data_IF_483197713969
#
_entry.id   IF_483197713969
#
_cell.length_a   1.000
_cell.length_b   1.000
_cell.length_c   1.000
_cell.angle_alpha   90.00
_cell.angle_beta   90.00
_cell.angle_gamma   90.00
#
_symmetry.space_group_name_H-M   'P 1'
#
loop_
_entity.id
_entity.type
_entity.pdbx_description
1 polymer ?
#
# COMPACT_ATOMS: atom_id res chain seq x y z
N UNK A 1 11.31 8.99 -0.28
CA UNK A 1 11.53 7.75 -0.24
C UNK A 1 11.03 6.52 0.76
N UNK A 2 9.76 6.38 0.83
CA UNK A 2 9.25 5.43 1.46
C UNK A 2 10.56 3.98 1.89
N UNK A 3 10.58 4.01 3.30
CA UNK A 3 11.03 2.68 3.74
C UNK A 3 9.93 1.32 4.21
N UNK A 4 10.82 0.15 3.44
CA UNK A 4 10.75 -0.87 3.17
C UNK A 4 11.46 -1.87 4.40
N UNK A 5 10.91 -2.20 5.69
CA UNK A 5 11.08 -2.93 6.44
C UNK A 5 10.98 -4.05 6.76
N UNK A 6 11.66 -5.25 7.03
CA UNK A 6 11.76 -6.82 7.24
C UNK A 6 11.53 -7.07 8.58
N UNK A 7 10.40 -7.16 8.98
CA UNK A 7 9.92 -7.30 10.16
C UNK A 7 9.60 -9.48 10.63
N UNK A 8 9.52 -9.86 11.81
CA UNK A 8 9.36 -10.94 12.01
C UNK A 8 7.81 -11.09 12.55
N UNK A 9 7.97 -9.84 13.08
CA UNK A 9 6.14 -9.92 13.82
C UNK A 9 6.00 -8.51 13.88
N UNK A 10 4.63 -7.71 14.03
CA UNK A 10 4.22 -6.12 13.74
C UNK A 10 2.80 -6.25 14.76
N UNK A 11 3.36 -5.36 16.19
CA UNK A 11 2.17 -4.95 16.62
C UNK A 11 0.93 -4.12 16.23
N UNK A 12 -0.09 -3.87 15.81
CA UNK A 12 -1.25 -3.41 15.34
C UNK A 12 -2.50 -3.23 16.61
N UNK A 13 -2.83 -1.59 16.46
CA UNK A 13 -3.74 -1.39 17.52
C UNK A 13 -5.05 -0.92 16.42
N UNK A 14 -5.80 -1.75 16.40
CA UNK A 14 -7.00 -1.12 15.36
C UNK A 14 -7.88 -0.35 16.25
N UNK A 15 -8.00 0.69 15.34
CA UNK A 15 -8.11 2.28 15.93
C UNK A 15 -9.78 2.11 15.91
N UNK A 16 -10.21 1.39 15.06
CA UNK A 16 -12.12 1.15 15.62
C UNK A 16 -11.91 0.36 16.86
N UNK A 17 -11.29 -0.56 17.40
CA UNK A 17 -11.83 -1.89 18.44
C UNK A 17 -10.78 -1.31 19.83
N UNK A 18 -9.54 -0.87 19.50
CA UNK A 18 -8.42 -0.27 20.09
C UNK A 18 -8.17 -1.48 20.61
N UNK A 19 -8.38 -2.51 19.95
CA UNK A 19 -7.42 -3.62 20.17
C UNK A 19 -6.20 -4.28 19.55
N UNK A 20 -5.33 -4.94 20.87
CA UNK A 20 -3.96 -4.64 19.72
C UNK A 20 -3.74 -6.06 19.84
N UNK A 21 -3.33 -6.49 18.25
CA UNK A 21 -2.97 -8.12 17.88
C UNK A 21 -1.72 -7.67 17.55
N UNK A 22 -1.05 -8.76 17.43
CA UNK A 22 0.25 -9.48 16.81
C UNK A 22 0.09 -10.18 15.54
N UNK A 23 0.91 -9.27 14.66
CA UNK A 23 0.51 -9.89 13.35
C UNK A 23 1.72 -10.58 13.08
N UNK A 24 1.83 -12.13 12.76
CA UNK A 24 2.95 -12.75 12.56
C UNK A 24 2.94 -13.14 10.91
N UNK A 25 4.32 -13.26 10.13
CA UNK A 25 4.30 -14.09 8.55
C UNK A 25 3.34 -15.28 8.57
N UNK A 26 2.87 -15.14 7.47
CA UNK A 26 1.97 -16.14 6.95
C UNK A 26 2.53 -17.48 7.69
N UNK A 27 1.57 -18.50 8.33
CA UNK A 27 1.89 -19.76 7.79
C UNK A 27 2.96 -20.16 9.15
N UNK A 28 4.17 -20.19 7.92
CA UNK A 28 5.69 -21.13 8.61
C UNK A 28 6.63 -19.57 8.65
N UNK A 29 6.20 -18.72 7.85
CA UNK A 29 7.13 -17.79 7.03
C UNK A 29 8.27 -17.29 8.52
N UNK A 30 9.16 -16.65 8.48
CA UNK A 30 10.01 -16.09 9.66
C UNK A 30 10.18 -14.62 9.05
N UNK A 31 9.51 -13.91 8.43
CA UNK A 31 9.55 -12.39 8.21
C UNK A 31 8.55 -12.06 7.16
N UNK A 32 8.13 -10.62 7.15
CA UNK A 32 7.07 -10.01 6.09
C UNK A 32 8.25 -8.40 5.94
N UNK A 33 7.61 -8.19 5.06
CA UNK A 33 8.07 -6.51 5.01
C UNK A 33 6.73 -5.92 5.29
N UNK A 34 6.83 -4.69 5.79
CA UNK A 34 6.08 -3.67 5.97
C UNK A 34 6.64 -2.19 5.82
N UNK A 35 5.76 -1.91 5.26
CA UNK A 35 5.20 -0.47 4.30
C UNK A 35 4.85 0.34 4.92
N UNK A 36 5.16 0.92 5.43
CA UNK A 36 5.09 2.55 6.60
C UNK A 36 5.87 3.65 6.06
N UNK A 37 5.24 4.87 6.51
CA UNK A 37 5.64 6.51 6.55
C UNK A 37 7.22 6.41 7.16
N UNK A 38 8.04 6.24 6.73
CA UNK A 38 9.71 6.10 7.01
C UNK A 38 9.95 7.25 8.57
N UNK A 39 8.95 8.07 8.42
CA UNK A 39 9.06 9.35 9.46
C UNK A 39 7.71 8.94 10.93
N UNK A 40 7.32 7.78 10.59
CA UNK A 40 6.60 7.35 12.01
C UNK A 40 6.83 5.69 12.37
N UNK A 41 8.20 5.46 11.96
CA UNK A 41 8.56 4.11 12.55
C UNK A 41 9.98 4.10 12.93
N UNK A 42 10.03 3.20 14.04
CA UNK A 42 11.38 3.88 14.25
C UNK A 42 12.48 2.18 13.77
N UNK A 43 13.45 2.16 14.48
CA UNK A 43 14.68 1.24 13.81
C UNK A 43 14.12 -0.40 13.74
N UNK A 44 12.97 -0.18 14.69
CA UNK A 44 12.87 -1.96 15.61
C UNK A 44 11.52 -2.03 14.96
N UNK A 45 10.89 -1.15 14.10
CA UNK A 45 9.56 -1.35 13.08
C UNK A 45 8.38 -0.76 14.22
N UNK A 46 8.84 -0.46 15.32
CA UNK A 46 7.37 0.04 15.85
C UNK A 46 7.20 1.34 15.32
N UNK A 47 6.02 1.66 15.64
CA UNK A 47 5.42 2.99 15.11
C UNK A 47 5.19 3.92 16.04
N UNK A 48 6.20 5.21 15.62
CA UNK A 48 5.93 6.55 16.67
C UNK A 48 4.76 6.98 16.72
N UNK A 49 4.14 7.85 17.48
CA UNK A 49 3.44 8.86 17.47
C UNK A 49 3.38 9.79 16.51
N UNK A 50 2.30 10.49 15.85
CA UNK A 50 2.10 10.97 15.00
C UNK A 50 2.50 12.91 15.74
N UNK A 51 3.50 13.31 16.30
CA UNK A 51 3.64 14.32 16.97
C UNK A 51 4.87 15.22 15.97
N UNK A 52 4.09 16.02 15.04
CA UNK A 52 5.14 17.57 14.55
C UNK A 52 5.94 17.16 13.48
N UNK A 53 5.61 15.64 12.72
CA UNK A 53 6.21 15.62 11.60
C UNK A 53 5.19 15.64 10.24
N UNK A 54 5.59 16.17 9.47
CA UNK A 54 5.27 16.51 8.31
C UNK A 54 5.43 15.63 6.85
N UNK A 55 3.56 14.69 6.57
CA UNK A 55 4.03 13.92 5.94
C UNK A 55 4.84 14.22 4.73
N UNK A 56 5.51 12.96 3.88
CA UNK A 56 5.83 13.29 2.40
C UNK A 56 4.61 12.31 1.59
N UNK A 57 3.73 12.92 0.80
CA UNK A 57 3.11 12.04 -0.11
C UNK A 57 3.17 10.87 -1.26
N UNK A 58 3.26 9.54 -0.69
CA UNK A 58 3.67 8.63 -1.92
C UNK A 58 3.17 9.08 -3.29
N UNK A 59 4.38 9.18 -4.25
CA UNK A 59 4.00 9.93 -5.72
C UNK A 59 3.21 8.86 -6.63
N UNK A 60 1.60 9.45 -6.62
CA UNK A 60 0.81 8.17 -7.28
C UNK A 60 0.46 9.43 -8.43
N UNK A 61 1.22 10.16 -9.20
CA UNK A 61 0.90 11.13 -10.26
C UNK A 61 0.37 10.22 -11.74
N UNK A 62 0.88 8.84 -11.58
CA UNK A 62 1.00 7.89 -12.72
C UNK A 62 -0.58 7.61 -12.75
N UNK A 63 -1.09 8.05 -11.78
CA UNK A 63 -2.43 7.44 -11.70
C UNK A 63 -3.89 8.38 -11.76
N UNK A 64 -4.96 8.07 -12.63
CA UNK A 64 -6.24 8.73 -12.10
C UNK A 64 -7.01 7.30 -11.37
N UNK A 65 -7.40 7.58 -9.90
CA UNK A 65 -8.40 7.70 -9.24
C UNK A 65 -9.85 8.02 -9.92
N UNK A 66 -10.89 6.71 -10.39
CA UNK A 66 -11.85 6.84 -10.37
C UNK A 66 -12.22 8.16 -8.92
N UNK A 67 -13.50 9.28 -9.90
CA UNK A 67 -14.24 9.59 -9.06
C UNK A 67 -15.20 8.87 -7.93
N UNK A 68 -15.47 9.10 -6.55
CA UNK A 68 -15.97 8.68 -6.03
C UNK A 68 -17.75 8.67 -6.23
N UNK A 69 -18.59 8.10 -5.38
CA UNK A 69 -19.94 8.34 -5.74
C UNK A 69 -20.55 9.82 -5.60
N UNK A 70 -19.81 10.91 -4.91
CA UNK A 70 -19.87 12.57 -4.90
C UNK A 70 -19.04 12.98 -5.47
N UNK A 71 -18.65 12.21 -6.94
CA UNK A 71 -17.32 13.16 -7.61
C UNK A 71 -16.44 13.76 -7.63
N UNK A 72 -15.48 12.95 -6.36
CA UNK A 72 -14.10 13.62 -5.49
C UNK A 72 -13.41 12.51 -5.78
N UNK A 73 -12.51 12.77 -6.08
CA UNK A 73 -11.32 11.83 -6.59
C UNK A 73 -10.28 12.17 -5.35
N UNK A 74 -9.73 10.81 -5.61
CA UNK A 74 -8.87 10.47 -3.98
C UNK A 74 -7.02 10.70 -4.66
N UNK A 75 -6.72 11.48 -3.90
CA UNK A 75 -4.86 11.98 -3.99
C UNK A 75 -4.28 11.34 -2.68
N UNK A 76 -3.01 10.89 -2.73
CA UNK A 76 -2.48 10.48 -1.60
C UNK A 76 -1.84 11.64 -1.28
N UNK A 77 -1.87 11.93 0.30
CA UNK A 77 -1.12 13.10 1.00
C UNK A 77 0.11 12.34 1.69
N UNK A 78 0.30 11.22 2.45
CA UNK A 78 1.54 10.57 3.00
C UNK A 78 1.18 9.08 2.67
N UNK A 79 2.44 8.45 2.50
CA UNK A 79 2.53 7.15 2.28
C UNK A 79 3.94 6.52 2.31
N UNK A 80 4.05 5.01 1.65
CA UNK A 80 5.80 4.58 1.24
C UNK A 80 5.13 4.04 -0.20
N UNK A 81 6.42 3.50 -0.45
CA UNK A 81 6.81 2.80 -1.76
C UNK A 81 7.98 1.45 -2.10
N UNK A 82 7.51 0.97 -2.23
CA UNK A 82 8.60 -0.66 -2.29
C UNK A 82 8.57 -0.63 -3.95
N UNK A 83 9.79 -0.66 -4.53
CA UNK A 83 10.10 -0.65 -5.84
C UNK A 83 11.27 -2.24 -5.62
N UNK A 84 10.33 -2.95 -6.60
CA UNK A 84 11.70 -4.38 -7.27
C UNK A 84 12.08 -4.24 -8.69
N UNK A 85 13.50 -3.73 -8.60
CA UNK A 85 13.63 -3.40 -9.86
C UNK A 85 14.19 -4.58 -10.75
N UNK A 86 14.49 -4.68 -11.89
CA UNK A 86 14.96 -5.53 -12.89
C UNK A 86 14.23 -6.95 -12.82
N UNK A 87 13.02 -7.07 -12.59
CA UNK A 87 12.35 -8.27 -12.46
C UNK A 87 12.24 -8.75 -13.71
N UNK A 88 12.14 -10.19 -13.71
CA UNK A 88 12.24 -10.80 -14.80
C UNK A 88 10.60 -11.91 -14.89
N UNK A 89 9.52 -11.84 -15.52
CA UNK A 89 8.60 -12.85 -15.06
C UNK A 89 8.52 -13.43 -16.60
N UNK A 90 8.99 -14.48 -17.27
CA UNK A 90 8.70 -15.24 -18.22
C UNK A 90 7.05 -15.30 -18.22
N UNK A 91 6.55 -15.61 -19.75
CA UNK A 91 5.24 -15.92 -20.36
C UNK A 91 4.46 -17.08 -20.17
N UNK A 92 3.49 -17.45 -19.26
CA UNK A 92 3.17 -18.29 -18.78
C UNK A 92 3.47 -19.10 -17.80
N UNK A 93 4.55 -17.52 -16.91
CA UNK A 93 4.66 -17.76 -15.23
C UNK A 93 3.61 -17.10 -14.07
N UNK A 94 3.65 -16.44 -13.66
CA UNK A 94 2.82 -16.16 -12.76
C UNK A 94 3.09 -15.26 -11.43
N UNK A 95 3.33 -13.91 -11.23
CA UNK A 95 3.68 -13.44 -9.89
C UNK A 95 2.27 -14.09 -8.42
N UNK A 96 3.11 -14.20 -7.13
CA UNK A 96 2.12 -14.53 -6.61
C UNK A 96 2.86 -13.77 -5.16
N UNK A 97 2.15 -12.97 -4.58
CA UNK A 97 2.07 -12.34 -3.23
C UNK A 97 1.00 -12.47 -1.99
N UNK A 98 1.40 -12.33 -1.03
CA UNK A 98 0.36 -11.77 -0.30
C UNK A 98 0.18 -10.46 0.46
N UNK A 99 -0.58 -9.71 0.88
CA UNK A 99 -0.65 -8.78 1.12
C UNK A 99 -1.91 -8.82 2.83
N UNK A 100 -1.40 -7.90 3.42
CA UNK A 100 -2.27 -7.58 4.56
C UNK A 100 -2.34 -5.87 4.85
N UNK A 101 -3.40 -5.23 4.85
CA UNK A 101 -3.85 -3.83 4.52
C UNK A 101 -4.36 -3.77 5.87
N UNK A 102 -3.56 -2.62 6.27
CA UNK A 102 -4.26 -1.96 7.76
C UNK A 102 -4.05 -0.51 7.73
N UNK A 103 -5.88 -0.03 7.56
CA UNK A 103 -6.26 1.11 7.55
C UNK A 103 -5.85 1.79 9.26
N UNK A 104 -5.52 2.92 9.54
CA UNK A 104 -5.78 3.72 10.63
C UNK A 104 -6.25 4.48 11.09
N UNK A 105 -6.52 5.65 9.77
CA UNK A 105 -7.79 6.28 10.38
C UNK A 105 -9.07 5.87 9.70
N UNK A 106 -10.05 6.35 10.30
CA UNK A 106 -11.26 6.20 10.15
C UNK A 106 -12.36 7.20 10.50
N UNK A 107 -11.57 8.34 11.22
CA UNK A 107 -12.32 9.32 11.74
C UNK A 107 -12.53 10.63 11.16
N UNK A 108 -12.49 10.88 9.95
CA UNK A 108 -12.29 12.06 9.14
C UNK A 108 -13.38 11.53 7.74
N UNK A 109 -13.87 12.55 7.47
CA UNK A 109 -14.83 12.41 6.55
C UNK A 109 -14.00 12.85 5.47
N UNK A 110 -13.61 11.87 4.45
CA UNK A 110 -13.01 12.87 3.57
C UNK A 110 -11.75 12.28 2.92
N UNK A 111 -11.72 11.34 3.92
CA UNK A 111 -10.32 10.04 3.99
C UNK A 111 -10.57 8.94 3.99
N UNK A 112 -9.57 8.07 2.57
CA UNK A 112 -9.45 7.06 1.95
C UNK A 112 -7.90 6.97 1.96
N UNK A 113 -7.71 6.03 2.74
CA UNK A 113 -6.40 4.81 2.69
C UNK A 113 -6.28 3.91 1.89
N UNK A 114 -5.30 4.09 0.93
CA UNK A 114 -5.18 2.85 -0.45
C UNK A 114 -4.17 2.18 -0.46
N UNK A 115 -3.99 0.87 -0.44
CA UNK A 115 -2.93 -0.12 -1.02
C UNK A 115 -2.94 -0.47 -2.30
N UNK A 116 -1.99 -0.12 -3.27
CA UNK A 116 -2.02 -0.54 -4.67
C UNK A 116 -0.51 -1.79 -4.99
N UNK A 117 -0.98 -2.25 -5.88
CA UNK A 117 0.19 -3.17 -6.94
C UNK A 117 -0.05 -2.54 -7.95
N UNK A 118 1.00 -2.40 -8.53
CA UNK A 118 1.56 -1.81 -10.20
C UNK A 118 3.44 -2.20 -10.72
N UNK A 119 2.51 -2.53 -12.18
CA UNK A 119 4.06 -2.91 -12.28
C UNK A 119 3.95 -2.34 -13.29
N UNK A 120 5.31 -1.58 -14.41
CA UNK A 120 5.85 -1.22 -15.40
C UNK A 120 7.10 -1.85 -16.15
N UNK A 121 7.26 -0.53 -17.31
CA UNK A 121 8.77 -0.86 -17.85
C UNK A 121 9.30 0.03 -17.84
N UNK A 122 10.58 0.10 -18.19
CA UNK A 122 11.28 1.27 -17.85
C UNK A 122 12.01 1.77 -16.40
N UNK A 123 12.52 3.12 -16.36
CA UNK A 123 12.62 3.33 -15.07
C UNK A 123 11.69 4.77 -14.42
N UNK A 124 10.77 4.68 -14.47
CA UNK A 124 9.52 5.48 -14.30
C UNK A 124 7.97 4.78 -14.60
N UNK A 125 7.08 4.87 -13.60
CA UNK A 125 6.17 4.79 -13.61
C UNK A 125 5.37 5.93 -14.10
N UNK A 126 4.79 5.82 -15.53
CA UNK A 126 3.86 7.16 -16.21
C UNK A 126 2.67 6.07 -16.31
N UNK A 127 1.47 7.27 -17.22
CA UNK A 127 0.22 6.18 -17.36
C UNK A 127 0.78 5.53 -19.26
N UNK A 128 1.57 5.67 -19.30
CA UNK A 128 1.67 4.85 -20.92
C UNK A 128 3.07 3.71 -20.21
N UNK A 129 3.84 4.03 -19.39
CA UNK A 129 4.36 2.82 -18.80
C UNK A 129 3.85 1.27 -17.71
N UNK A 130 2.55 1.72 -17.38
CA UNK A 130 2.28 0.91 -16.51
C UNK A 130 1.45 -0.33 -17.44
N UNK A 131 1.81 -1.67 -16.93
CA UNK A 131 1.10 -2.97 -17.31
C UNK A 131 0.45 -3.08 -16.70
N UNK A 132 0.15 -3.40 -15.24
CA UNK A 132 -0.72 -3.83 -14.63
C UNK A 132 -1.10 -2.94 -13.30
N UNK A 133 -2.53 -2.88 -12.99
CA UNK A 133 -2.77 -2.00 -11.42
C UNK A 133 -4.04 -3.17 -10.86
N UNK A 134 -3.48 -3.06 -9.68
CA UNK A 134 -4.24 -3.92 -8.71
C UNK A 134 -4.43 -3.21 -7.43
N UNK A 135 -5.65 -2.91 -6.59
CA UNK A 135 -6.12 -2.46 -5.47
C UNK A 135 -6.26 -3.42 -4.83
N UNK A 136 -4.99 -3.34 -3.40
CA UNK A 136 -4.73 -4.04 -2.72
C UNK A 136 -5.88 -4.40 -1.24
N UNK A 137 -6.54 -2.97 -1.46
CA UNK A 137 -7.16 -2.46 -0.04
C UNK A 137 -7.41 -0.69 0.08
N UNK A 138 -8.98 -0.50 -0.01
CA UNK A 138 -9.17 0.62 0.08
C UNK A 138 -10.01 0.92 1.41
N UNK A 139 -10.34 1.98 1.90
CA UNK A 139 -10.77 2.36 3.17
C UNK A 139 -12.41 2.97 3.32
N UNK A 140 -12.47 3.59 1.57
CA UNK A 140 -13.39 5.08 1.36
C UNK A 140 -15.02 4.53 2.03
N UNK A 141 -15.46 3.18 2.24
CA UNK A 141 -16.17 2.20 2.12
C UNK A 141 -16.69 1.75 3.32
N UNK A 142 -16.08 2.49 4.74
CA UNK A 142 -16.17 1.74 5.93
C UNK A 142 -15.60 0.74 5.96
N UNK A 143 -15.37 0.00 6.83
CA UNK A 143 -14.31 -0.64 7.08
C UNK A 143 -14.80 -2.54 6.48
N UNK A 144 -15.47 -2.53 6.18
CA UNK A 144 -16.32 -3.84 5.11
C UNK A 144 -15.58 -3.74 3.59
N UNK A 145 -14.98 -2.76 3.30
CA UNK A 145 -14.21 -3.00 1.73
C UNK A 145 -13.52 -3.93 1.57
N UNK A 146 -12.90 -4.41 0.64
CA UNK A 146 -11.91 -5.61 0.43
C UNK A 146 -10.73 -5.89 0.80
N UNK A 147 -10.01 -6.79 1.35
CA UNK A 147 -9.22 -7.19 2.27
C UNK A 147 -8.70 -6.59 3.63
N UNK A 148 -9.20 -5.82 4.15
CA UNK A 148 -9.25 -5.30 5.82
C UNK A 148 -8.84 -6.22 6.70
N UNK A 149 -7.59 -5.99 6.79
CA UNK A 149 -7.38 -6.83 8.44
C UNK A 149 -7.31 -8.15 8.38
N UNK A 150 -7.07 -8.90 7.08
CA UNK A 150 -6.81 -10.24 7.09
C UNK A 150 -5.04 -10.38 5.96
N UNK A 151 -5.07 -11.92 5.71
CA UNK A 151 -4.22 -11.46 4.64
C UNK A 151 -4.68 -12.13 3.32
N UNK A 152 -4.11 -11.57 2.19
CA UNK A 152 -4.88 -11.75 0.77
C UNK A 152 -3.94 -12.37 0.24
N UNK A 153 -4.00 -13.04 -0.72
CA UNK A 153 -3.39 -13.44 -2.09
C UNK A 153 -3.49 -12.99 -3.57
N UNK A 154 -2.49 -12.74 -3.85
CA UNK A 154 -2.64 -11.65 -4.96
C UNK A 154 -1.79 -12.68 -6.06
N UNK A 155 -2.34 -12.50 -7.19
CA UNK A 155 -1.97 -13.50 -8.53
C UNK A 155 -2.08 -12.49 -10.00
N UNK A 156 -0.61 -12.15 -10.31
CA UNK A 156 -1.26 -11.50 -11.31
C UNK A 156 0.10 -12.12 -12.60
N UNK A 157 -0.37 -12.52 -14.05
CA UNK A 157 0.53 -13.21 -15.36
C UNK A 157 0.64 -12.26 -16.11
N UNK A 158 1.51 -11.94 -16.76
CA UNK A 158 1.94 -11.40 -17.97
C UNK A 158 1.44 -11.87 -19.16
N UNK A 159 1.00 -11.35 -20.22
CA UNK A 159 0.48 -11.39 -21.51
C UNK A 159 1.76 -11.76 -22.45
N UNK A 160 2.93 -11.37 -21.97
CA UNK A 160 4.51 -11.50 -22.59
C UNK A 160 5.35 -11.75 -21.42
N UNK A 161 6.08 -12.09 -22.30
CA UNK A 161 7.78 -11.88 -20.94
C UNK A 161 7.59 -10.70 -20.43
N UNK A 162 7.64 -10.44 -19.11
CA UNK A 162 7.64 -8.86 -18.87
C UNK A 162 9.45 -8.97 -18.20
N UNK A 163 9.56 -7.39 -18.26
CA UNK A 163 10.84 -7.53 -17.73
C UNK A 163 10.57 -6.18 -17.54
N UNK A 164 10.58 -5.83 -16.00
CA UNK A 164 10.44 -4.16 -15.69
C UNK A 164 10.89 -4.14 -13.89
N UNK A 165 10.05 -3.30 -13.32
CA UNK A 165 9.96 -2.87 -12.10
C UNK A 165 8.26 -3.32 -11.81
N UNK A 166 8.27 -4.16 -10.47
CA UNK A 166 7.21 -4.65 -9.45
C UNK A 166 7.27 -3.11 -8.50
N UNK A 167 5.80 -2.64 -8.24
CA UNK A 167 5.61 -1.38 -6.83
C UNK A 167 4.58 -1.68 -6.67
N UNK A 168 4.74 -1.61 -5.06
CA UNK A 168 3.76 -1.95 -4.27
C UNK A 168 4.03 -0.23 -3.66
N UNK A 169 2.38 0.45 -3.59
CA UNK A 169 2.11 1.69 -2.78
C UNK A 169 1.33 1.34 -1.75
N UNK A 170 1.77 2.15 -0.20
CA UNK A 170 0.70 2.40 0.79
C UNK A 170 0.56 3.95 0.81
N UNK A 171 -0.73 4.36 0.46
CA UNK A 171 -1.02 5.62 1.42
C UNK A 171 -2.32 6.15 1.52
N UNK A 172 -2.59 7.50 2.48
CA UNK A 172 -3.42 7.88 3.19
C UNK A 172 -3.72 8.75 2.23
N UNK A 173 -4.94 8.65 1.37
CA UNK A 173 -5.71 9.57 0.59
C UNK A 173 -6.67 10.30 0.87
N UNK A 174 -7.03 11.67 0.28
CA UNK A 174 -7.83 12.44 0.59
C UNK A 174 -9.06 12.42 -0.55
N UNK A 175 -10.68 12.42 -0.74
CA UNK A 175 -11.14 12.33 -1.56
C UNK A 175 -11.59 14.30 -1.18
N UNK A 176 -11.65 14.98 -2.12
CA UNK A 176 -12.17 16.29 -2.32
C UNK A 176 -11.83 16.59 -4.07
N UNK A 177 -13.11 17.51 -3.47
CA UNK A 177 -13.29 18.46 -4.91
C UNK A 177 -13.33 19.99 -5.09
N UNK A 178 -12.43 20.55 -5.39
CA UNK A 178 -10.51 20.62 -5.84
C UNK A 178 -9.97 19.73 -4.85
N UNK A 179 -8.94 19.03 -5.79
CA UNK A 179 -7.63 18.53 -5.08
C UNK A 179 -7.17 19.25 -4.29
N UNK A 180 -7.22 19.35 -2.72
CA UNK A 180 -6.20 21.04 -2.31
C UNK A 180 -5.74 19.85 -1.03
N UNK A 181 -4.67 19.48 -1.44
CA UNK A 181 -3.03 19.41 -0.29
C UNK A 181 -3.36 20.30 1.16
N UNK A 182 -4.06 20.37 2.10
CA UNK A 182 -3.92 20.74 3.44
C UNK A 182 -2.80 20.46 4.13
N UNK A 183 -1.79 20.85 4.47
CA UNK A 183 -0.96 21.09 5.63
C UNK A 183 -1.45 20.67 6.92
N UNK A 184 -2.91 20.57 7.11
CA UNK A 184 -3.56 20.02 8.70
C UNK A 184 -4.08 18.86 8.55
N UNK A 185 -4.76 18.16 7.40
CA UNK A 185 -4.71 16.58 7.35
C UNK A 185 -3.52 15.63 7.39
N UNK A 186 -3.47 15.67 8.58
CA UNK A 186 -2.34 14.43 8.91
C UNK A 186 -3.38 13.24 9.28
N UNK A 187 -3.38 12.62 8.56
CA UNK A 187 -4.31 11.15 8.62
C UNK A 187 -2.84 10.52 9.73
N UNK A 188 -3.41 9.47 10.05
CA UNK A 188 -2.47 8.38 10.60
C UNK A 188 -2.31 7.22 9.60
N UNK A 189 -0.72 7.01 8.87
CA UNK A 189 -0.31 6.20 8.12
C UNK A 189 -1.32 4.29 7.92
N UNK A 190 -1.81 4.31 6.49
CA UNK A 190 -2.14 2.86 6.69
C UNK A 190 -1.03 2.25 6.44
N UNK A 191 -0.83 1.16 6.63
CA UNK A 191 0.24 -0.14 6.98
C UNK A 191 0.05 -1.33 5.80
N UNK A 192 0.99 -1.13 4.76
CA UNK A 192 0.88 -2.75 3.89
C UNK A 192 1.74 -3.62 3.97
N UNK A 193 1.29 -4.71 4.76
CA UNK A 193 2.23 -6.01 5.17
C UNK A 193 2.49 -6.83 3.70
N UNK A 194 3.36 -7.49 3.58
CA UNK A 194 3.64 -8.08 2.13
C UNK A 194 4.56 -9.40 2.53
N UNK A 195 4.08 -10.50 1.90
CA UNK A 195 4.62 -12.15 2.73
C UNK A 195 4.31 -12.41 1.22
N UNK A 196 5.74 -13.60 1.10
CA UNK A 196 5.68 -15.08 0.10
C UNK A 196 5.54 -13.99 -0.95
N UNK A 197 6.58 -13.50 -1.79
CA UNK A 197 6.29 -12.84 -2.92
C UNK A 197 7.62 -13.97 -3.83
N UNK A 198 6.77 -14.44 -4.55
CA UNK A 198 7.27 -15.09 -5.84
C UNK A 198 6.74 -15.55 -7.02
N UNK A 199 7.73 -15.79 -8.10
CA UNK A 199 7.45 -16.28 -9.40
C UNK A 199 6.98 -17.96 -9.50
N UNK A 200 5.88 -18.07 -9.71
CA UNK A 200 5.34 -19.94 -10.11
C UNK A 200 4.79 -19.68 -11.34
N UNK A 201 4.45 -21.28 -11.48
CA UNK A 201 3.77 -21.97 -12.53
C UNK A 201 2.37 -22.02 -12.88
N UNK A 202 2.18 -21.00 -14.11
CA UNK A 202 0.84 -20.80 -14.39
C UNK A 202 -0.25 -21.99 -13.71
#
# INVERSE_FOLDING_TARGET
MGRCMVVENFSFTNPETGQTEIIRPFGRGKCFALLDDPTLVDDDGARLPSSGIIPVPADTSAYQFDDDFSGQTTFGIDGAILEVTDVSIPRGKKLFFRSRFLPFDSSAAGMNDFALFDTYEGNQATPDTLQHREILGQANDGFAANGHGKWEKHTWAPASDFNGVLRWVVSNGTTQNPPVISNTTRARPSALLIDIIKIVSA
#
